data_IF_828830047321
#
_entry.id   IF_828830047321
#
_cell.length_a   1.000
_cell.length_b   1.000
_cell.length_c   1.000
_cell.angle_alpha   90.00
_cell.angle_beta   90.00
_cell.angle_gamma   90.00
#
_symmetry.space_group_name_H-M   'P 1'
#
loop_
_entity.id
_entity.type
_entity.pdbx_description
1 polymer ?
#
# COMPACT_ATOMS: atom_id res chain seq x y z
N UNK A 1 18.43 -22.43 5.92
CA UNK A 1 19.08 -21.12 6.99
C UNK A 1 18.74 -19.90 6.53
N UNK A 2 19.08 -19.65 5.46
CA UNK A 2 19.76 -18.27 4.47
C UNK A 2 18.58 -17.76 4.65
N UNK A 3 17.29 -18.37 4.19
CA UNK A 3 15.90 -17.33 3.56
C UNK A 3 15.19 -16.76 4.85
N UNK A 4 15.38 -17.15 6.08
CA UNK A 4 15.05 -16.90 7.15
C UNK A 4 15.24 -15.18 7.59
N UNK A 5 16.43 -15.38 7.43
CA UNK A 5 17.28 -14.19 7.89
C UNK A 5 17.01 -12.94 6.89
N UNK A 6 17.11 -13.03 5.59
CA UNK A 6 16.66 -12.41 4.50
C UNK A 6 15.56 -11.62 4.51
N UNK A 7 14.21 -12.82 5.04
CA UNK A 7 13.06 -11.79 4.70
C UNK A 7 12.70 -11.23 6.13
N UNK A 8 13.33 -11.46 7.51
CA UNK A 8 13.09 -10.30 8.74
C UNK A 8 14.47 -8.73 7.84
N UNK A 9 15.38 -8.96 7.29
CA UNK A 9 15.94 -7.96 7.10
C UNK A 9 15.20 -6.90 5.64
N UNK A 10 14.45 -7.58 5.32
CA UNK A 10 13.55 -7.10 4.25
C UNK A 10 12.81 -6.65 5.16
N UNK A 11 11.80 -7.12 5.72
CA UNK A 11 10.86 -6.69 6.69
C UNK A 11 11.18 -5.22 7.52
N UNK A 12 12.15 -5.19 7.96
CA UNK A 12 12.80 -4.11 8.91
C UNK A 12 13.20 -2.57 7.78
N UNK A 13 13.63 -3.25 6.60
CA UNK A 13 14.14 -2.55 5.65
C UNK A 13 12.68 -1.79 4.82
N UNK A 14 11.68 -2.57 4.96
CA UNK A 14 10.19 -2.19 4.57
C UNK A 14 9.89 -1.13 5.67
N UNK A 15 9.88 -1.16 7.07
CA UNK A 15 9.61 -0.71 8.00
C UNK A 15 9.62 0.73 8.04
N UNK A 16 11.48 1.05 7.79
CA UNK A 16 12.27 2.06 7.60
C UNK A 16 11.79 3.01 6.34
N UNK A 17 11.20 2.07 5.78
CA UNK A 17 10.82 3.21 4.06
C UNK A 17 9.40 3.67 4.41
N UNK A 18 8.59 2.80 5.22
CA UNK A 18 7.24 3.25 5.43
C UNK A 18 7.41 4.49 6.64
N UNK A 19 8.18 4.56 7.46
CA UNK A 19 8.51 5.75 8.59
C UNK A 19 8.63 6.61 8.12
N UNK A 20 9.86 6.46 6.88
CA UNK A 20 10.53 7.99 6.24
C UNK A 20 9.42 8.20 5.03
N UNK A 21 8.81 7.67 4.59
CA UNK A 21 7.52 8.31 4.02
C UNK A 21 6.45 8.71 4.29
N UNK A 22 6.00 8.84 5.80
CA UNK A 22 5.22 9.12 6.49
C UNK A 22 5.56 10.61 7.19
N UNK A 23 6.90 10.63 6.71
CA UNK A 23 7.63 11.80 7.74
C UNK A 23 7.60 13.03 6.20
N UNK A 24 8.24 12.08 4.97
CA UNK A 24 7.91 13.18 3.77
C UNK A 24 6.55 13.72 3.43
N UNK A 25 5.55 12.62 3.24
CA UNK A 25 4.36 12.91 3.87
C UNK A 25 3.67 13.99 4.38
N UNK A 26 4.44 14.00 5.90
CA UNK A 26 3.55 15.30 6.95
C UNK A 26 4.20 16.83 6.68
N UNK A 27 5.68 16.48 5.80
CA UNK A 27 6.47 17.42 5.33
C UNK A 27 5.78 18.41 4.63
N UNK A 28 5.14 17.64 3.36
CA UNK A 28 4.37 17.31 2.22
C UNK A 28 3.23 18.86 2.15
N UNK A 29 2.22 18.28 3.55
CA UNK A 29 0.84 18.39 3.97
C UNK A 29 1.47 20.16 4.56
N UNK A 30 2.46 20.38 5.20
CA UNK A 30 2.66 21.27 6.29
C UNK A 30 3.37 22.19 5.06
N UNK A 31 3.95 22.06 4.07
CA UNK A 31 3.68 23.06 2.97
C UNK A 31 2.45 23.13 2.03
N UNK A 32 1.63 22.67 2.40
CA UNK A 32 0.12 23.27 1.70
C UNK A 32 0.05 22.36 0.70
N UNK A 33 0.52 21.10 -0.05
CA UNK A 33 -0.06 20.38 -0.54
C UNK A 33 -0.92 19.27 -0.75
N UNK A 34 -1.43 19.66 -1.52
CA UNK A 34 -2.99 18.49 -1.22
C UNK A 34 -2.67 17.02 -1.27
N UNK A 35 -2.76 16.06 -0.37
CA UNK A 35 -2.17 14.96 -0.13
C UNK A 35 -3.26 13.98 -1.63
N UNK A 36 -4.34 14.40 -1.98
CA UNK A 36 -4.72 13.78 -2.78
C UNK A 36 -3.76 13.62 -4.28
N UNK A 37 -3.13 14.46 -4.48
CA UNK A 37 -2.53 14.89 -5.67
C UNK A 37 -0.79 14.30 -5.39
N UNK A 38 -0.55 14.15 -3.96
CA UNK A 38 0.81 13.45 -3.94
C UNK A 38 0.49 11.77 -3.93
N UNK A 39 -0.80 11.15 -3.43
CA UNK A 39 -1.15 9.65 -4.01
C UNK A 39 -1.49 9.78 -5.60
N UNK A 40 -1.59 10.68 -6.02
CA UNK A 40 -1.85 10.32 -7.23
C UNK A 40 -0.64 10.14 -8.04
N UNK A 41 0.45 10.72 -7.99
CA UNK A 41 1.63 11.12 -8.12
C UNK A 41 2.53 9.77 -7.85
N UNK A 42 2.23 9.10 -6.82
CA UNK A 42 3.08 8.06 -6.40
C UNK A 42 2.36 6.52 -7.40
N UNK A 43 1.25 6.68 -7.44
CA UNK A 43 0.68 5.74 -8.41
C UNK A 43 0.93 5.56 -9.55
N UNK A 44 1.33 6.82 -9.78
CA UNK A 44 1.35 6.87 -11.75
C UNK A 44 3.28 6.49 -11.71
N UNK A 45 4.34 6.91 -10.64
CA UNK A 45 5.07 6.41 -10.79
C UNK A 45 5.28 5.11 -10.41
N UNK A 46 4.98 4.73 -9.39
CA UNK A 46 4.88 3.32 -9.36
C UNK A 46 4.54 2.47 -9.99
N UNK A 47 3.06 3.13 -11.19
CA UNK A 47 3.66 2.04 -12.55
C UNK A 47 4.07 2.12 -12.99
N UNK A 48 4.99 3.01 -13.32
CA UNK A 48 5.80 3.68 -14.82
C UNK A 48 7.21 2.53 -14.04
N UNK A 49 7.27 2.69 -13.10
CA UNK A 49 8.15 1.95 -12.64
C UNK A 49 7.91 0.68 -12.62
N UNK A 50 6.86 0.00 -12.53
CA UNK A 50 6.86 -1.30 -12.16
C UNK A 50 6.31 -1.90 -13.69
N UNK A 51 6.19 -1.26 -14.75
CA UNK A 51 5.19 -1.66 -15.81
C UNK A 51 6.44 -2.30 -16.69
N UNK A 52 7.49 -1.79 -16.92
CA UNK A 52 8.79 -2.30 -17.50
C UNK A 52 9.23 -3.43 -16.52
N UNK A 53 9.28 -3.29 -15.23
CA UNK A 53 9.31 -4.97 -14.77
C UNK A 53 8.93 -5.75 -14.44
N UNK A 54 7.72 -5.43 -14.72
CA UNK A 54 6.59 -6.72 -15.15
C UNK A 54 6.93 -7.31 -15.71
N UNK A 55 7.13 -6.35 -17.49
CA UNK A 55 6.85 -6.84 -18.71
C UNK A 55 8.26 -7.57 -18.65
N UNK A 56 9.77 -7.49 -18.33
CA UNK A 56 10.51 -8.24 -18.26
C UNK A 56 10.45 -9.59 -17.60
N UNK A 57 10.11 -9.55 -16.55
CA UNK A 57 9.74 -10.50 -15.27
C UNK A 57 9.08 -11.96 -16.19
N UNK A 58 8.06 -11.23 -16.13
CA UNK A 58 6.69 -12.38 -16.50
C UNK A 58 6.27 -12.40 -18.14
N UNK A 59 7.52 -11.46 -18.57
CA UNK A 59 7.24 -13.02 -20.24
C UNK A 59 7.31 -13.79 -20.00
N UNK A 60 7.76 -14.90 -19.61
CA UNK A 60 8.37 -16.30 -19.66
C UNK A 60 7.13 -17.44 -19.06
N UNK A 61 6.27 -16.87 -18.07
CA UNK A 61 5.56 -16.93 -17.44
C UNK A 61 3.84 -16.48 -17.43
N UNK A 62 3.58 -16.54 -18.53
CA UNK A 62 2.14 -15.85 -18.83
C UNK A 62 1.23 -16.86 -19.00
N UNK A 63 0.22 -17.11 -17.97
CA UNK A 63 -0.99 -17.06 -18.26
C UNK A 63 -1.90 -16.09 -18.63
N UNK A 64 -2.90 -16.63 -19.91
CA UNK A 64 -3.52 -16.01 -20.75
C UNK A 64 -4.81 -14.74 -19.85
N UNK A 65 -4.42 -13.45 -19.07
CA UNK A 65 -5.15 -12.93 -18.86
C UNK A 65 -6.11 -12.08 -19.91
N UNK A 66 -6.80 -11.98 -19.90
CA UNK A 66 -8.14 -11.57 -21.13
C UNK A 66 -8.06 -9.78 -20.30
N UNK A 67 -7.49 -8.87 -21.21
CA UNK A 67 -7.73 -7.92 -20.57
C UNK A 67 -8.92 -7.29 -20.09
N UNK A 68 -10.38 -7.14 -20.36
CA UNK A 68 -11.63 -7.58 -19.15
C UNK A 68 -10.87 -7.70 -18.02
N UNK A 69 -10.38 -9.25 -17.50
CA UNK A 69 -9.95 -9.56 -16.30
C UNK A 69 -8.73 -8.39 -15.55
N UNK A 70 -7.53 -8.22 -16.33
CA UNK A 70 -6.80 -7.22 -16.08
C UNK A 70 -7.64 -5.72 -15.78
N UNK A 71 -8.31 -5.60 -16.27
CA UNK A 71 -8.97 -3.89 -16.15
C UNK A 71 -9.87 -4.28 -14.91
N UNK A 72 -10.62 -5.31 -14.59
CA UNK A 72 -11.51 -5.82 -13.57
C UNK A 72 -10.65 -5.44 -12.45
N UNK A 73 -9.73 -6.17 -12.20
CA UNK A 73 -8.31 -6.33 -11.35
C UNK A 73 -7.64 -4.99 -10.95
N UNK A 74 -7.51 -4.04 -11.94
CA UNK A 74 -6.39 -2.75 -11.85
C UNK A 74 -7.90 -2.32 -11.21
N UNK A 75 -9.56 -1.84 -11.90
CA UNK A 75 -10.26 -1.30 -11.43
C UNK A 75 -10.65 -1.09 -10.02
N UNK A 76 -10.74 -2.87 -9.46
CA UNK A 76 -10.63 -3.00 -8.18
C UNK A 76 -9.89 -2.73 -7.20
N UNK A 77 -8.48 -2.67 -7.68
CA UNK A 77 -7.12 -2.42 -6.79
C UNK A 77 -7.33 -0.74 -6.71
N UNK A 78 -7.56 0.14 -7.66
CA UNK A 78 -7.49 1.77 -7.58
C UNK A 78 -8.81 1.65 -7.10
N UNK A 79 -9.72 1.38 -6.83
CA UNK A 79 -10.79 1.76 -6.06
C UNK A 79 -10.02 1.54 -4.91
N UNK A 80 -10.21 0.24 -4.31
CA UNK A 80 -9.71 -0.11 -3.20
C UNK A 80 -8.51 0.87 -2.40
N UNK A 81 -7.59 1.18 -3.08
CA UNK A 81 -6.21 1.81 -2.84
C UNK A 81 -7.05 3.16 -2.55
N UNK A 82 -7.55 4.16 -3.81
CA UNK A 82 -7.56 5.51 -3.48
C UNK A 82 -8.61 5.43 -2.46
N UNK A 83 -10.03 4.76 -1.92
CA UNK A 83 -10.67 4.95 -0.91
C UNK A 83 -10.10 4.64 0.55
N UNK A 84 -9.01 3.75 0.31
CA UNK A 84 -8.05 3.51 1.69
C UNK A 84 -7.37 4.66 1.80
N UNK A 85 -6.87 5.21 1.05
CA UNK A 85 -5.80 6.39 1.23
C UNK A 85 -6.70 7.82 1.82
N UNK A 86 -8.07 7.81 0.96
CA UNK A 86 -8.65 8.90 1.25
C UNK A 86 -9.29 9.09 2.56
N UNK A 87 -9.73 8.22 2.90
CA UNK A 87 -10.18 7.51 4.31
C UNK A 87 -8.68 7.83 5.35
N UNK A 88 -7.97 7.06 5.04
CA UNK A 88 -6.63 7.39 5.76
C UNK A 88 -6.25 9.09 6.06
N UNK A 89 -6.29 9.91 4.73
CA UNK A 89 -5.66 10.83 5.14
C UNK A 89 -6.88 12.04 6.14
N UNK A 90 -8.24 11.61 5.98
CA UNK A 90 -9.36 12.39 6.78
C UNK A 90 -9.55 12.16 7.94
N UNK A 91 -9.23 10.86 7.98
CA UNK A 91 -8.51 10.30 9.35
C UNK A 91 -7.60 10.68 10.35
N UNK A 92 -6.60 11.27 9.39
CA UNK A 92 -5.24 12.14 9.96
C UNK A 92 -5.38 13.43 9.85
N UNK A 93 -6.61 14.01 9.30
CA UNK A 93 -6.51 14.92 9.27
C UNK A 93 -7.31 15.46 11.06
N UNK A 94 -8.35 14.41 11.20
CA UNK A 94 -9.25 14.62 12.12
C UNK A 94 -8.16 13.92 13.70
N UNK A 95 -7.56 13.05 13.21
CA UNK A 95 -6.18 12.32 14.33
C UNK A 95 -4.96 12.69 14.19
N UNK A 96 -4.24 12.38 15.64
CA UNK A 96 -3.04 12.52 15.43
C UNK A 96 -2.19 11.79 14.97
N UNK A 97 -0.85 11.85 14.10
CA UNK A 97 -0.41 10.25 13.51
C UNK A 97 0.11 9.26 14.32
N UNK A 98 0.06 9.43 15.88
CA UNK A 98 0.48 8.60 16.81
C UNK A 98 -1.21 7.71 16.79
N UNK A 99 -2.28 8.16 16.72
CA UNK A 99 -3.53 7.37 16.76
C UNK A 99 -3.52 6.69 15.71
N UNK A 100 -2.78 7.15 14.36
CA UNK A 100 -3.15 6.53 12.85
C UNK A 100 -2.02 5.06 12.91
N UNK A 101 -0.85 5.26 13.95
CA UNK A 101 0.00 4.23 14.26
C UNK A 101 -0.25 3.06 15.46
N UNK A 102 -1.23 3.89 16.12
CA UNK A 102 -1.91 3.21 16.96
C UNK A 102 -3.07 2.10 16.45
N UNK A 103 -3.68 3.05 15.78
CA UNK A 103 -4.71 1.55 14.26
C UNK A 103 -4.10 1.15 13.80
N UNK A 104 -2.92 1.25 13.08
CA UNK A 104 -2.34 0.03 12.35
C UNK A 104 -2.05 -1.07 12.75
N UNK A 105 -1.75 -1.12 14.31
CA UNK A 105 -1.51 -2.16 14.98
C UNK A 105 -2.79 -3.10 15.10
N UNK A 106 -4.07 -2.45 15.21
CA UNK A 106 -5.26 -2.91 15.53
C UNK A 106 -5.91 -3.98 13.88
N UNK A 107 -4.90 -3.61 12.95
CA UNK A 107 -5.50 -4.60 11.63
C UNK A 107 -4.73 -5.98 11.64
N UNK A 108 -4.17 -6.41 12.27
CA UNK A 108 -3.67 -7.96 12.58
C UNK A 108 -4.76 -8.48 13.43
N UNK A 109 -4.84 -7.46 14.35
CA UNK A 109 -5.88 -8.32 15.08
C UNK A 109 -7.28 -8.59 14.50
N UNK A 110 -7.74 -7.42 14.26
CA UNK A 110 -8.66 -7.51 13.68
C UNK A 110 -9.06 -8.62 12.04
N UNK A 111 -7.79 -8.86 11.60
CA UNK A 111 -8.17 -10.05 10.37
C UNK A 111 -7.95 -11.19 11.24
N UNK A 112 -7.47 -11.53 12.37
CA UNK A 112 -7.73 -12.46 12.69
C UNK A 112 -8.95 -13.05 13.62
N UNK A 113 -9.62 -12.02 14.07
CA UNK A 113 -11.21 -12.21 14.34
C UNK A 113 -11.90 -12.21 13.04
N UNK A 114 -12.20 -11.65 12.44
CA UNK A 114 -12.18 -11.88 10.92
C UNK A 114 -12.05 -13.38 10.34
N UNK A 115 -11.54 -13.66 10.47
CA UNK A 115 -10.48 -15.05 9.51
C UNK A 115 -10.84 -16.17 10.74
N UNK A 116 -11.19 -16.15 12.22
CA UNK A 116 -11.96 -17.01 12.82
C UNK A 116 -13.34 -17.28 12.77
N UNK A 117 -13.99 -15.57 12.61
CA UNK A 117 -15.57 -16.05 12.73
C UNK A 117 -15.66 -16.07 11.39
N UNK A 118 -14.85 -16.35 10.13
CA UNK A 118 -15.98 -16.75 8.98
C UNK A 118 -15.18 -18.76 8.76
N UNK A 119 -15.34 -19.23 9.81
CA UNK A 119 -14.49 -20.36 10.12
C UNK A 119 -15.81 -21.31 11.32
N UNK A 120 -16.49 -20.20 11.55
CA UNK A 120 -17.86 -20.87 12.41
C UNK A 120 -19.04 -20.56 11.85
#
# INVERSE_FOLDING_TARGET
MKSFSASYIAMVVVQIAYGGSNIIMKLALQKGLNPIVFVVYRHLIAILVLSPFAYIFERKSRPSLSFRMAMKIFLLSSMGTTVHLNLYYIGLEYTSPTVASALSNVIPSLTTLIANCSWV
#
